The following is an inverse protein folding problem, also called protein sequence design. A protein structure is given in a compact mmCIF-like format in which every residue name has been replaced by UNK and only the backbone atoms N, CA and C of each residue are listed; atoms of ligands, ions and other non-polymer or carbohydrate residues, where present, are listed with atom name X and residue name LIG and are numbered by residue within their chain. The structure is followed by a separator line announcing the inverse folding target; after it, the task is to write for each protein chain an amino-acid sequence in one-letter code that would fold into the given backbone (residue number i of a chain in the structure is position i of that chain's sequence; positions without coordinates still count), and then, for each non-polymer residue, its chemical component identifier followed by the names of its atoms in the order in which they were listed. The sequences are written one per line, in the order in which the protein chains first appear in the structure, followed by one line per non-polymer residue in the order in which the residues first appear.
data_IF_279015834258
#
_entry.id   IF_279015834258
#
_cell.length_a   1.000
_cell.length_b   1.000
_cell.length_c   1.000
_cell.angle_alpha   90.00
_cell.angle_beta   90.00
_cell.angle_gamma   90.00
#
_symmetry.space_group_name_H-M   'P 1'
#
loop_
_entity.id
_entity.type
_entity.pdbx_description
1 polymer ?
#
# COMPACT_ATOMS: atom_id res chain seq x y z
N UNK A 1 32.61 7.85 -51.21
CA UNK A 1 31.12 7.26 -50.76
C UNK A 1 30.75 6.16 -50.21
N UNK A 2 32.10 5.52 -49.58
CA UNK A 2 31.54 4.28 -48.22
C UNK A 2 30.83 4.95 -47.04
N UNK A 3 31.50 6.13 -46.64
CA UNK A 3 31.08 7.15 -45.22
C UNK A 3 29.68 7.37 -45.47
N UNK A 4 29.48 8.17 -46.58
CA UNK A 4 27.82 8.92 -47.00
C UNK A 4 27.02 7.43 -47.18
N UNK A 5 27.61 6.44 -47.27
CA UNK A 5 26.39 5.10 -47.28
C UNK A 5 26.16 4.50 -46.12
N UNK A 6 27.30 4.49 -45.12
CA UNK A 6 27.36 4.14 -43.44
C UNK A 6 26.55 4.96 -42.70
N UNK A 7 26.47 6.19 -42.58
CA UNK A 7 25.55 7.13 -42.29
C UNK A 7 24.15 6.85 -42.67
N UNK A 8 24.10 6.99 -44.04
CA UNK A 8 22.77 6.68 -44.42
C UNK A 8 22.23 5.08 -44.06
N UNK A 9 22.43 3.78 -43.96
CA UNK A 9 22.57 2.96 -42.96
C UNK A 9 22.15 2.74 -41.94
N UNK A 10 23.04 3.91 -40.72
CA UNK A 10 22.64 3.98 -39.61
C UNK A 10 21.20 5.15 -39.29
N UNK A 11 21.18 5.95 -39.92
CA UNK A 11 19.94 6.60 -39.86
C UNK A 11 18.46 6.11 -40.15
N UNK A 12 19.12 5.12 -41.09
CA UNK A 12 17.98 3.79 -41.64
C UNK A 12 17.55 3.28 -40.29
N UNK A 13 18.56 2.91 -40.09
CA UNK A 13 18.18 1.52 -39.28
C UNK A 13 17.95 2.55 -37.54
N UNK A 14 18.21 3.21 -37.03
CA UNK A 14 17.70 4.22 -36.30
C UNK A 14 16.03 4.45 -36.45
N UNK A 15 16.09 5.08 -37.33
CA UNK A 15 14.30 5.28 -37.94
C UNK A 15 13.13 3.88 -37.92
N UNK A 16 14.10 2.89 -38.09
CA UNK A 16 13.48 1.77 -38.18
C UNK A 16 13.17 1.04 -36.64
N UNK A 17 14.03 1.71 -35.94
CA UNK A 17 14.17 1.56 -34.49
C UNK A 17 12.84 1.64 -33.90
N UNK A 18 12.58 3.00 -33.97
CA UNK A 18 11.61 3.94 -33.80
C UNK A 18 9.93 2.92 -34.42
N UNK A 19 10.09 2.46 -35.54
CA UNK A 19 8.91 1.84 -35.94
C UNK A 19 8.52 0.71 -35.15
N UNK A 20 9.39 0.06 -34.55
CA UNK A 20 9.17 -1.21 -33.34
C UNK A 20 9.27 -1.30 -32.11
N UNK A 21 8.61 0.00 -32.00
CA UNK A 21 7.60 0.24 -29.87
C UNK A 21 6.35 -0.35 -30.38
N UNK A 22 6.69 -1.65 -29.96
CA UNK A 22 5.72 -2.65 -29.33
C UNK A 22 4.95 -2.03 -27.92
N UNK A 23 3.35 -1.95 -28.00
CA UNK A 23 3.27 -1.70 -26.03
C UNK A 23 3.71 -2.32 -24.65
N UNK A 24 4.50 -1.43 -23.89
CA UNK A 24 4.62 -2.08 -22.90
C UNK A 24 4.00 -3.30 -21.59
N UNK A 25 4.69 -4.28 -22.05
CA UNK A 25 3.45 -5.51 -21.33
C UNK A 25 4.04 -5.20 -19.94
N UNK A 26 2.92 -4.67 -19.09
CA UNK A 26 3.04 -4.23 -17.63
C UNK A 26 1.83 -5.53 -16.98
N UNK A 27 2.42 -5.80 -15.76
CA UNK A 27 1.53 -6.25 -14.92
C UNK A 27 0.40 -5.09 -14.43
N UNK A 28 -1.01 -5.83 -14.77
CA UNK A 28 -2.19 -5.00 -14.79
C UNK A 28 -2.07 -5.76 -12.74
N UNK A 29 -2.91 -4.17 -12.68
CA UNK A 29 -3.64 -4.55 -11.51
C UNK A 29 -4.93 -5.02 -11.30
N UNK A 30 -4.95 -6.55 -11.77
CA UNK A 30 -6.08 -6.91 -12.22
C UNK A 30 -7.62 -7.06 -10.77
N UNK A 31 -9.07 -7.49 -10.87
CA UNK A 31 -9.60 -7.73 -9.92
C UNK A 31 -9.36 -8.70 -8.95
N UNK A 32 -8.58 -9.56 -9.53
CA UNK A 32 -8.32 -10.47 -8.24
C UNK A 32 -7.33 -9.89 -7.22
N UNK A 33 -6.17 -9.01 -7.92
CA UNK A 33 -5.20 -8.60 -6.74
C UNK A 33 -6.23 -7.30 -5.79
N UNK A 34 -6.95 -7.16 -6.41
CA UNK A 34 -7.82 -5.61 -6.04
C UNK A 34 -8.83 -5.73 -4.91
N UNK A 35 -9.10 -7.41 -4.93
CA UNK A 35 -9.80 -8.05 -4.24
C UNK A 35 -9.37 -8.24 -2.68
N UNK A 36 -10.12 -7.50 -1.73
CA UNK A 36 -9.49 -7.25 -0.19
C UNK A 36 -11.12 -8.13 0.29
N UNK A 37 -10.10 -8.46 1.88
CA UNK A 37 -11.60 -9.10 3.05
C UNK A 37 -11.92 -7.60 3.62
N UNK A 38 -13.34 -7.65 3.43
CA UNK A 38 -14.15 -6.67 4.30
C UNK A 38 -14.52 -6.86 5.26
N UNK A 39 -15.06 -8.05 5.97
CA UNK A 39 -15.36 -8.46 7.36
C UNK A 39 -14.97 -9.87 7.73
N UNK A 40 -15.20 -9.88 9.12
CA UNK A 40 -15.03 -10.88 9.38
C UNK A 40 -15.52 -12.55 9.19
N UNK A 41 -16.53 -12.03 9.19
CA UNK A 41 -17.24 -13.40 7.74
C UNK A 41 -16.78 -13.93 6.57
N UNK A 42 -15.83 -13.03 6.36
CA UNK A 42 -15.06 -13.47 4.93
C UNK A 42 -15.60 -12.94 3.81
N UNK A 43 -16.35 -12.19 3.81
CA UNK A 43 -17.32 -11.26 2.93
C UNK A 43 -15.63 -10.56 2.35
N UNK A 44 -16.00 -10.21 0.83
CA UNK A 44 -15.07 -9.93 0.32
C UNK A 44 -15.40 -8.48 -0.96
N UNK A 45 -14.41 -7.43 -1.13
CA UNK A 45 -14.69 -6.46 -1.57
C UNK A 45 -13.78 -6.33 -3.15
N UNK A 46 -14.06 -5.77 -3.94
CA UNK A 46 -13.31 -5.23 -5.59
C UNK A 46 -12.76 -3.73 -5.19
N UNK A 47 -11.72 -3.66 -4.84
CA UNK A 47 -11.50 -1.78 -4.73
C UNK A 47 -11.37 -1.28 -5.85
N UNK A 48 -11.29 -0.42 -6.46
CA UNK A 48 -11.56 0.52 -7.99
C UNK A 48 -9.81 0.77 -7.82
N UNK A 49 -9.66 1.55 -9.00
CA UNK A 49 -8.78 1.82 -9.44
C UNK A 49 -8.15 3.51 -8.91
N UNK A 50 -9.71 4.10 -8.74
CA UNK A 50 -9.08 5.34 -8.10
C UNK A 50 -9.05 4.90 -6.40
N UNK A 51 -9.62 3.91 -6.00
CA UNK A 51 -9.51 3.77 -4.26
C UNK A 51 -7.92 3.05 -4.24
N UNK A 52 -7.78 2.52 -5.07
CA UNK A 52 -6.42 1.65 -4.60
C UNK A 52 -5.32 2.95 -4.87
N UNK A 53 -5.46 4.12 -5.55
CA UNK A 53 -4.87 5.32 -6.41
C UNK A 53 -4.67 6.60 -4.82
N UNK A 54 -6.55 6.66 -4.48
CA UNK A 54 -6.20 6.71 -3.34
C UNK A 54 -5.72 6.64 -1.85
N UNK A 55 -5.66 5.45 -2.08
CA UNK A 55 -5.29 4.87 -0.66
C UNK A 55 -3.93 5.05 -0.52
N UNK A 56 -3.15 5.21 -1.50
CA UNK A 56 -1.64 4.78 -1.24
C UNK A 56 -1.54 6.53 -1.21
N UNK A 57 -2.13 7.59 -1.80
CA UNK A 57 -2.21 9.16 -1.36
C UNK A 57 -2.24 9.07 -0.18
N UNK A 58 -3.20 8.68 0.32
CA UNK A 58 -3.24 8.94 1.80
C UNK A 58 -2.68 8.63 2.97
N UNK A 59 -2.71 7.05 2.78
CA UNK A 59 -1.72 6.39 3.82
C UNK A 59 -0.39 7.15 3.94
N UNK A 60 -0.13 7.56 2.29
CA UNK A 60 1.89 8.59 2.53
C UNK A 60 1.67 9.98 3.16
N UNK A 61 0.44 10.37 2.90
CA UNK A 61 0.22 11.55 3.63
C UNK A 61 -0.03 11.86 5.17
N UNK A 62 -0.64 10.54 5.86
CA UNK A 62 -0.66 10.16 7.07
C UNK A 62 -0.23 9.08 7.92
N UNK A 63 0.03 8.33 6.94
CA UNK A 63 0.70 7.08 7.99
C UNK A 63 2.62 7.24 7.63
N UNK A 64 2.55 7.13 6.28
CA UNK A 64 3.75 7.23 5.73
C UNK A 64 4.85 7.37 6.59
N UNK A 65 4.91 8.15 7.02
CA UNK A 65 6.25 8.51 7.67
C UNK A 65 6.49 7.77 8.75
N UNK A 66 5.41 7.17 10.07
CA UNK A 66 5.85 5.72 10.82
C UNK A 66 5.40 4.26 9.93
N UNK A 67 4.85 4.31 9.17
CA UNK A 67 4.44 3.21 8.61
C UNK A 67 4.93 2.96 7.26
N UNK A 68 5.99 3.42 6.15
CA UNK A 68 6.27 2.94 5.17
C UNK A 68 6.98 1.52 4.97
N UNK A 69 6.42 1.00 4.33
CA UNK A 69 6.71 -0.09 3.53
C UNK A 69 5.68 -1.12 4.66
N UNK A 70 4.99 -1.11 5.40
CA UNK A 70 3.92 -1.84 6.03
C UNK A 70 4.67 -1.92 7.94
N UNK A 71 6.09 -1.27 8.03
CA UNK A 71 6.79 -1.53 9.37
C UNK A 71 6.12 -0.55 10.97
N UNK A 72 6.64 -0.49 11.58
CA UNK A 72 6.61 0.45 12.53
C UNK A 72 7.15 0.98 13.26
N UNK A 73 7.80 2.00 12.98
CA UNK A 73 9.21 2.84 13.06
C UNK A 73 9.56 2.86 14.47
N UNK A 74 7.92 3.58 15.33
CA UNK A 74 7.99 3.86 16.36
C UNK A 74 8.14 2.54 18.01
N UNK A 75 7.77 1.60 17.03
CA UNK A 75 7.64 0.36 17.57
C UNK A 75 7.65 -1.04 16.79
N UNK A 76 9.16 -1.48 16.66
CA UNK A 76 9.03 -2.24 15.39
C UNK A 76 8.96 -3.65 16.02
N UNK A 77 7.73 -4.17 16.95
CA UNK A 77 7.63 -5.22 17.37
C UNK A 77 5.92 -5.74 16.73
N UNK A 78 5.45 -4.70 16.27
CA UNK A 78 4.06 -4.66 15.64
C UNK A 78 4.25 -4.24 13.86
N UNK A 79 3.60 -4.95 13.22
CA UNK A 79 3.89 -3.99 11.55
C UNK A 79 2.46 -4.10 11.11
N UNK A 80 2.47 -4.08 9.99
CA UNK A 80 1.00 -4.16 9.26
C UNK A 80 1.08 -5.46 8.10
N UNK A 81 2.24 -6.10 8.14
CA UNK A 81 1.94 -7.47 7.52
C UNK A 81 0.70 -8.09 8.02
N UNK A 82 0.44 -9.04 6.97
CA UNK A 82 -1.01 -10.42 7.17
C UNK A 82 -1.06 -10.62 8.69
N UNK A 83 0.10 -11.62 8.98
CA UNK A 83 0.23 -11.91 10.12
C UNK A 83 0.08 -11.34 11.44
N UNK A 84 0.69 -10.32 11.47
CA UNK A 84 0.24 -9.18 12.29
C UNK A 84 -1.12 -8.66 12.64
N UNK A 85 -1.65 -8.35 11.48
CA UNK A 85 -3.06 -7.87 11.36
C UNK A 85 -3.80 -9.02 12.09
N UNK A 86 -3.53 -9.84 11.23
CA UNK A 86 -4.64 -11.46 11.63
C UNK A 86 -4.80 -11.65 13.31
N UNK A 87 -3.40 -11.59 13.61
CA UNK A 87 -3.13 -11.83 15.32
C UNK A 87 -3.35 -10.92 16.30
N UNK A 88 -4.14 -9.88 15.87
CA UNK A 88 -4.32 -8.61 16.62
C UNK A 88 -5.80 -8.85 17.44
N UNK A 89 -6.02 -8.67 18.52
CA UNK A 89 -7.19 -8.49 19.31
C UNK A 89 -8.01 -7.60 19.78
N UNK A 90 -9.16 -7.46 18.62
CA UNK A 90 -9.65 -8.06 17.73
C UNK A 90 -8.69 -7.96 16.46
N UNK A 91 -9.17 -9.43 15.60
CA UNK A 91 -8.57 -8.96 14.45
C UNK A 91 -8.31 -8.40 13.45
N UNK A 92 -7.73 -7.77 12.58
CA UNK A 92 -7.62 -6.45 11.90
C UNK A 92 -7.19 -6.63 10.67
N UNK A 93 -7.30 -7.76 10.10
CA UNK A 93 -7.05 -8.39 8.69
C UNK A 93 -8.23 -8.10 7.47
N UNK A 94 -9.03 -7.32 7.89
CA UNK A 94 -10.27 -6.83 6.97
C UNK A 94 -10.92 -5.47 7.16
N UNK A 95 -11.29 -4.93 6.15
CA UNK A 95 -11.04 -3.59 5.97
C UNK A 95 -12.20 -3.03 7.00
N UNK A 96 -13.09 -3.49 7.09
CA UNK A 96 -14.26 -2.71 8.63
C UNK A 96 -13.47 -2.56 9.54
N UNK A 97 -12.82 -3.85 10.29
CA UNK A 97 -11.87 -3.68 11.28
C UNK A 97 -10.55 -2.50 11.05
N UNK A 98 -10.15 -2.42 10.12
CA UNK A 98 -8.94 -1.28 10.00
C UNK A 98 -9.83 0.01 10.07
N UNK A 99 -10.52 0.35 9.38
CA UNK A 99 -11.46 1.63 9.60
C UNK A 99 -11.84 1.67 10.82
N UNK A 100 -12.52 0.41 11.52
CA UNK A 100 -12.50 0.83 12.96
C UNK A 100 -11.46 1.29 13.90
N UNK A 101 -10.37 0.81 13.55
CA UNK A 101 -8.75 1.26 14.08
C UNK A 101 -8.56 2.36 13.94
N UNK A 102 -8.51 2.67 12.52
CA UNK A 102 -8.77 4.52 12.64
C UNK A 102 -9.57 5.15 13.28
N UNK A 103 -10.82 4.82 13.63
CA UNK A 103 -11.51 5.76 14.27
C UNK A 103 -11.43 5.60 15.66
N UNK A 104 -10.76 4.70 16.00
CA UNK A 104 -10.46 4.32 17.91
C UNK A 104 -9.95 3.30 18.09
N UNK A 105 -8.71 3.65 17.75
CA UNK A 105 -7.59 2.91 17.49
C UNK A 105 -7.20 2.31 19.57
N UNK A 106 -6.81 0.44 19.30
CA UNK A 106 -6.56 0.24 20.81
C UNK A 106 -5.20 -0.65 20.79
N UNK A 107 -4.85 -0.98 21.61
CA UNK A 107 -3.55 -1.86 21.89
C UNK A 107 -3.87 -3.05 21.25
N UNK A 108 -2.20 -4.32 20.63
CA UNK A 108 -2.20 -5.31 20.26
C UNK A 108 -3.31 -6.27 20.47
N UNK A 109 -3.97 -6.46 21.74
CA UNK A 109 -4.44 -7.30 22.57
C UNK A 109 -6.13 -6.44 22.88
N UNK A 110 -6.12 -5.66 22.47
CA UNK A 110 -7.54 -4.84 22.39
C UNK A 110 -8.09 -4.45 24.23
N UNK A 111 -6.92 -4.31 24.80
CA UNK A 111 -7.32 -3.69 26.27
C UNK A 111 -7.55 -2.59 26.67
N UNK A 112 -6.39 -1.68 25.79
CA UNK A 112 -6.22 -0.28 25.89
C UNK A 112 -6.21 0.63 24.85
N UNK A 113 -7.02 2.08 25.33
CA UNK A 113 -7.16 3.25 24.25
C UNK A 113 -5.96 3.76 23.80
N UNK A 114 -5.83 3.88 22.54
CA UNK A 114 -4.05 4.54 22.52
C UNK A 114 -4.28 5.65 21.78
N UNK A 115 -5.56 6.10 21.28
CA UNK A 115 -5.85 7.40 20.68
C UNK A 115 -5.26 8.92 21.00
N UNK A 116 -4.47 9.00 22.24
CA UNK A 116 -3.44 9.72 22.81
C UNK A 116 -2.10 9.70 21.95
N UNK A 117 -1.45 8.72 21.61
CA UNK A 117 -0.27 8.43 20.88
C UNK A 117 -0.38 7.69 19.97
N UNK A 118 -1.57 7.49 19.04
CA UNK A 118 -1.64 7.07 18.02
C UNK A 118 -2.83 7.49 17.20
N UNK A 119 -2.23 8.36 15.65
CA UNK A 119 -3.62 9.05 15.23
C UNK A 119 -4.62 8.49 14.62
N UNK A 120 -5.91 8.99 15.40
CA UNK A 120 -7.31 8.25 14.80
C UNK A 120 -8.08 9.25 14.56
N UNK A 121 -8.99 9.60 14.39
CA UNK A 121 -11.13 10.41 14.18
C UNK A 121 -10.85 10.67 15.53
N UNK A 122 -10.63 10.09 16.43
CA UNK A 122 -10.86 10.34 18.00
C UNK A 122 -10.30 11.75 18.32
N UNK A 123 -8.86 11.26 17.96
CA UNK A 123 -7.52 11.95 18.57
C UNK A 123 -7.36 13.21 17.57
N UNK A 124 -8.41 13.42 16.38
CA UNK A 124 -8.07 14.66 15.08
C UNK A 124 -7.50 15.74 15.92
N UNK A 125 -7.87 16.35 17.02
CA UNK A 125 -7.73 17.03 17.85
C UNK A 125 -6.38 17.77 18.07
N UNK A 126 -5.58 16.38 18.75
CA UNK A 126 -4.06 16.51 18.39
C UNK A 126 -3.12 15.68 17.24
N UNK A 127 -4.27 15.03 16.64
CA UNK A 127 -3.52 14.74 15.10
C UNK A 127 -4.07 15.43 14.07
N UNK A 128 -3.62 16.75 13.88
CA UNK A 128 -4.30 17.29 12.88
C UNK A 128 -4.56 16.61 10.97
N UNK A 129 -3.80 15.60 10.84
CA UNK A 129 -4.42 14.93 9.35
C UNK A 129 -5.49 14.24 9.55
N UNK A 130 -5.69 13.60 10.36
CA UNK A 130 -6.78 13.19 11.09
C UNK A 130 -8.04 13.78 10.54
N UNK A 131 -8.38 15.31 10.82
CA UNK A 131 -9.07 16.55 11.06
C UNK A 131 -10.08 16.27 9.14
N UNK A 132 -8.97 16.26 8.06
CA UNK A 132 -9.61 16.08 6.87
C UNK A 132 -9.77 14.84 6.25
N UNK A 133 -9.56 14.09 6.53
CA UNK A 133 -9.48 12.51 6.42
C UNK A 133 -11.39 12.04 6.62
N UNK A 134 -11.52 12.12 5.25
CA UNK A 134 -13.07 11.44 5.50
C UNK A 134 -13.53 9.76 5.20
N UNK A 135 -14.64 9.50 5.48
CA UNK A 135 -15.17 7.82 5.71
C UNK A 135 -14.06 7.10 4.35
N UNK A 136 -14.52 8.09 3.32
CA UNK A 136 -14.12 7.33 1.91
C UNK A 136 -12.43 6.80 2.18
N UNK A 137 -11.66 8.31 2.80
CA UNK A 137 -10.48 8.58 2.81
C UNK A 137 -9.68 6.68 3.94
N UNK A 138 -10.88 6.44 4.68
CA UNK A 138 -9.99 5.53 5.84
C UNK A 138 -10.53 4.07 5.31
N UNK A 139 -11.57 3.65 4.68
CA UNK A 139 -11.72 2.79 3.79
C UNK A 139 -10.61 2.92 2.81
N UNK A 140 -10.00 3.57 1.80
CA UNK A 140 -9.27 3.86 1.00
C UNK A 140 -7.80 3.43 1.75
N UNK A 141 -7.58 3.99 2.58
CA UNK A 141 -6.04 3.68 3.33
C UNK A 141 -6.12 2.44 3.73
N UNK A 142 -7.15 1.70 4.50
CA UNK A 142 -7.62 0.29 4.98
C UNK A 142 -7.68 -0.52 3.47
N UNK A 143 -8.06 -0.64 2.40
CA UNK A 143 -7.64 -1.02 1.29
C UNK A 143 -6.39 -0.62 0.75
N UNK A 144 -5.40 -0.13 1.29
CA UNK A 144 -3.96 0.06 0.82
C UNK A 144 -3.62 -0.81 1.58
N UNK A 145 -2.97 -0.92 2.94
CA UNK A 145 -2.79 -1.59 3.78
C UNK A 145 -2.69 -3.15 3.55
N UNK A 146 -4.42 -3.50 3.46
CA UNK A 146 -4.63 -5.25 2.91
C UNK A 146 -4.07 -5.30 1.39
N UNK A 147 -3.42 -4.38 0.37
CA UNK A 147 -3.80 -4.90 -1.03
C UNK A 147 -1.94 -4.59 -1.19
N UNK A 148 -1.05 -4.19 -0.57
CA UNK A 148 -0.01 -3.79 -0.65
C UNK A 148 0.50 -5.29 -0.38
N UNK A 149 0.56 -6.54 0.63
CA UNK A 149 0.93 -7.62 0.84
C UNK A 149 0.68 -8.33 -0.68
N UNK A 150 -0.05 -8.14 -1.57
CA UNK A 150 -0.61 -8.97 -2.27
C UNK A 150 0.30 -8.30 -3.86
N UNK A 151 0.99 -7.08 -3.68
CA UNK A 151 1.67 -6.14 -5.08
C UNK A 151 3.19 -6.64 -4.56
N UNK A 152 3.54 -6.71 -3.34
CA UNK A 152 4.95 -6.58 -3.24
C UNK A 152 5.24 -7.66 -2.00
N UNK A 153 4.55 -8.85 -1.71
CA UNK A 153 4.96 -9.62 -1.31
C UNK A 153 5.05 -9.22 -0.04
N UNK A 154 5.93 -10.40 1.04
CA UNK A 154 6.73 -10.11 1.82
C UNK A 154 7.53 -9.20 2.39
N UNK A 155 7.79 -8.13 1.15
CA UNK A 155 8.67 -7.04 1.21
C UNK A 155 7.66 -5.94 2.51
N UNK A 156 6.23 -6.31 2.45
CA UNK A 156 5.45 -5.44 2.86
C UNK A 156 5.89 -5.93 4.93
N UNK A 157 6.37 -4.72 5.50
CA UNK A 157 6.26 -5.03 7.03
C UNK A 157 7.66 -5.68 7.45
N UNK A 158 8.22 -6.04 6.29
CA UNK A 158 9.76 -7.04 6.34
C UNK A 158 10.82 -5.77 6.59
N UNK A 159 10.55 -4.79 6.32
CA UNK A 159 11.62 -3.79 6.92
C UNK A 159 12.88 -4.05 6.00
N UNK A 160 13.89 -3.83 6.59
CA UNK A 160 15.73 -3.95 5.91
C UNK A 160 15.98 -5.26 5.79
N UNK A 161 15.43 -5.91 6.23
CA UNK A 161 15.35 -7.69 6.27
C UNK A 161 15.12 -8.23 4.55
N UNK A 162 14.69 -7.28 3.99
CA UNK A 162 14.02 -8.09 2.28
C UNK A 162 14.21 -6.80 1.41
N UNK A 163 14.11 -5.08 1.53
CA UNK A 163 15.04 -4.67 0.67
C UNK A 163 16.30 -4.42 0.74
N UNK A 164 17.28 -4.74 1.59
CA UNK A 164 18.75 -4.86 1.59
C UNK A 164 19.40 -6.58 1.34
N UNK A 165 18.71 -7.28 1.50
CA UNK A 165 19.15 -8.40 1.26
C UNK A 165 19.14 -8.75 -0.20
N UNK A 166 20.76 -9.14 -0.49
CA UNK A 166 21.26 -9.78 -1.59
C UNK A 166 20.03 -10.64 -2.57
N UNK A 167 19.60 -10.74 -3.87
CA UNK A 167 18.50 -11.11 -4.40
C UNK A 167 19.20 -12.38 -4.58
N UNK A 168 19.10 -13.61 -4.19
CA UNK A 168 19.41 -15.07 -3.76
C UNK A 168 18.76 -16.02 -5.23
#
# INVERSE_FOLDING_TARGET
MLKRCIWLVAVALFFVSHLVMGDAVAAELDEAIRTVQLNPEGDTVVLSLEQVTRGRRQFNYACGTCHVGGITKTNPTVGLDPDSLAGALPPRDNLESLVAYLKEPMTYDGLSDISQVHPSKKSADIFPKMRSLTEEDLVAISGHILLQPKVIGDMWGAGKTRFSAPQV
#
